data_IF_867103942356
#
_entry.id   IF_867103942356
#
_cell.length_a   1.000
_cell.length_b   1.000
_cell.length_c   1.000
_cell.angle_alpha   90.00
_cell.angle_beta   90.00
_cell.angle_gamma   90.00
#
_symmetry.space_group_name_H-M   'P 1'
#
loop_
_entity.id
_entity.type
_entity.pdbx_description
1 polymer ?
#
# COMPACT_ATOMS: atom_id res chain seq x y z
N UNK A 1 -0.99 -11.66 -12.41
CA UNK A 1 -1.65 -10.55 -12.56
C UNK A 1 -0.87 -9.50 -13.37
N UNK A 2 -1.49 -8.50 -14.02
CA UNK A 2 -0.55 -7.88 -15.50
C UNK A 2 0.13 -6.86 -14.17
N UNK A 3 1.05 -6.29 -14.40
CA UNK A 3 2.02 -5.53 -13.89
C UNK A 3 1.34 -3.99 -13.81
N UNK A 4 0.15 -3.80 -14.43
CA UNK A 4 -0.86 -2.09 -14.94
C UNK A 4 -1.78 -2.24 -13.48
N UNK A 5 -2.20 -3.31 -13.03
CA UNK A 5 -3.11 -3.85 -12.13
C UNK A 5 -2.11 -3.98 -10.63
N UNK A 6 -1.28 -3.78 -10.49
CA UNK A 6 -0.22 -3.98 -9.04
C UNK A 6 -0.66 -2.43 -9.25
N UNK A 7 0.61 -1.63 -10.01
CA UNK A 7 0.77 -0.05 -10.14
C UNK A 7 -0.13 0.61 -9.78
N UNK A 8 -1.53 0.36 -10.33
CA UNK A 8 -3.05 0.76 -10.24
C UNK A 8 -3.17 0.84 -8.61
N UNK A 9 -3.28 -0.41 -8.37
CA UNK A 9 -3.57 -0.78 -6.71
C UNK A 9 -3.19 0.11 -5.73
N UNK A 10 -1.24 0.30 -5.97
CA UNK A 10 -0.61 0.88 -5.36
C UNK A 10 -0.83 2.21 -4.79
N UNK A 11 -1.10 2.77 -6.72
CA UNK A 11 -1.54 4.51 -6.50
C UNK A 11 -2.72 4.35 -5.72
N UNK A 12 -3.39 3.88 -5.58
CA UNK A 12 -4.71 3.92 -5.07
C UNK A 12 -5.08 3.31 -3.90
N UNK A 13 -4.11 3.24 -2.73
CA UNK A 13 -3.47 2.91 -1.69
C UNK A 13 -2.86 4.12 -0.90
N UNK A 14 -2.12 4.58 -2.16
CA UNK A 14 -1.40 6.14 -1.54
C UNK A 14 -2.07 7.02 -1.72
N UNK A 15 -3.22 6.93 -2.85
CA UNK A 15 -4.49 7.86 -2.79
C UNK A 15 -5.07 7.85 -1.37
N UNK A 16 -5.02 6.80 -0.61
CA UNK A 16 -6.03 6.29 0.52
C UNK A 16 -5.71 7.07 1.61
N UNK A 17 -4.11 7.52 1.71
CA UNK A 17 -3.19 7.27 2.59
C UNK A 17 -2.80 6.01 3.55
N UNK A 18 -3.55 4.66 2.54
CA UNK A 18 -3.19 3.40 3.74
C UNK A 18 -1.80 3.01 3.50
N UNK A 19 -1.08 3.52 2.10
CA UNK A 19 0.42 3.30 2.25
C UNK A 19 1.37 4.71 1.76
N UNK A 20 2.35 4.78 1.88
CA UNK A 20 3.14 5.80 1.40
C UNK A 20 4.58 5.37 1.09
N UNK A 21 4.84 5.98 -0.24
CA UNK A 21 6.04 5.87 -0.95
C UNK A 21 7.10 6.71 -0.35
N UNK A 22 8.09 5.51 0.22
CA UNK A 22 9.02 5.78 0.71
C UNK A 22 10.65 5.54 0.20
N UNK A 23 11.40 6.85 -0.06
CA UNK A 23 12.82 6.41 -1.01
C UNK A 23 13.86 4.78 -0.61
N UNK A 24 14.27 4.29 -1.77
CA UNK A 24 14.92 3.32 -1.19
C UNK A 24 16.28 3.50 -1.54
N UNK A 25 17.16 3.29 -0.09
CA UNK A 25 18.72 3.90 -0.29
C UNK A 25 19.31 3.23 -0.69
N UNK A 26 18.83 2.10 -0.95
CA UNK A 26 19.67 0.57 -1.37
C UNK A 26 19.31 0.69 -3.44
N UNK A 27 18.20 0.67 -3.72
CA UNK A 27 18.02 1.25 -5.11
C UNK A 27 17.03 2.36 -5.53
N UNK A 28 17.95 3.45 -6.01
CA UNK A 28 16.94 4.59 -6.00
C UNK A 28 16.02 4.11 -7.03
N UNK A 29 15.95 3.20 -8.03
CA UNK A 29 15.50 2.82 -9.13
C UNK A 29 13.66 2.41 -8.93
N UNK A 30 13.54 1.65 -7.15
CA UNK A 30 12.65 1.09 -7.11
C UNK A 30 12.33 1.54 -5.72
N UNK A 31 10.74 2.48 -6.35
CA UNK A 31 10.37 2.83 -4.95
C UNK A 31 9.68 1.47 -4.03
N UNK A 32 10.32 2.33 -2.71
CA UNK A 32 9.54 0.68 -1.32
C UNK A 32 8.05 1.85 -1.05
N UNK A 33 7.55 0.86 -0.26
CA UNK A 33 6.54 1.05 0.47
C UNK A 33 6.26 0.82 2.08
N UNK A 34 5.57 1.80 2.42
CA UNK A 34 5.05 1.56 4.05
C UNK A 34 3.79 1.49 4.37
N UNK A 35 3.28 0.79 4.91
CA UNK A 35 1.92 0.19 5.46
C UNK A 35 1.50 1.30 6.29
N UNK A 36 0.47 1.91 6.59
CA UNK A 36 -0.01 2.63 7.78
C UNK A 36 -1.09 1.74 8.36
N UNK A 37 -0.92 0.91 9.28
CA UNK A 37 -1.54 -0.20 10.05
C UNK A 37 -2.96 -0.20 10.75
N UNK A 38 -3.12 1.70 10.91
CA UNK A 38 -4.34 1.88 11.67
C UNK A 38 -5.21 1.89 10.97
N UNK A 39 -4.73 2.79 9.61
CA UNK A 39 -5.95 2.69 8.87
C UNK A 39 -6.40 1.50 7.78
N UNK A 40 -5.24 1.06 7.70
CA UNK A 40 -5.65 -0.52 6.86
C UNK A 40 -6.45 -1.38 7.71
N UNK A 41 -5.82 -1.08 9.40
CA UNK A 41 -7.32 -1.76 10.10
C UNK A 41 -8.44 -1.84 9.89
N UNK A 42 -8.79 -0.54 9.72
CA UNK A 42 -10.19 0.12 9.63
C UNK A 42 -10.63 -0.47 8.41
N UNK A 43 -10.13 -0.06 7.45
CA UNK A 43 -10.74 -1.24 6.23
C UNK A 43 -10.78 -2.35 6.58
N UNK A 44 -10.11 -3.27 6.70
CA UNK A 44 -9.99 -4.46 7.22
C UNK A 44 -11.15 -4.46 8.28
N UNK A 45 -11.55 -4.08 9.07
CA UNK A 45 -12.55 -4.47 10.19
C UNK A 45 -14.07 -3.36 9.11
N UNK A 46 -14.30 -2.71 8.65
CA UNK A 46 -15.30 -2.52 7.50
C UNK A 46 -15.67 -3.29 6.20
N UNK A 47 -14.40 -4.43 6.18
CA UNK A 47 -15.14 -5.40 5.12
C UNK A 47 -14.89 -7.18 5.68
N UNK A 48 -14.56 -6.95 7.51
CA UNK A 48 -15.04 -7.98 7.96
C UNK A 48 -13.70 -9.36 7.72
N UNK A 49 -12.83 -8.77 7.22
CA UNK A 49 -11.21 -8.98 7.43
C UNK A 49 -10.63 -9.43 8.66
N UNK A 50 -9.56 -9.91 8.90
CA UNK A 50 -8.79 -10.06 10.00
C UNK A 50 -7.22 -9.64 9.65
N UNK A 51 -6.75 -8.62 9.91
CA UNK A 51 -5.03 -8.71 9.96
C UNK A 51 -4.24 -9.77 10.32
N UNK A 52 -3.50 -10.37 9.81
CA UNK A 52 -2.94 -11.73 10.50
C UNK A 52 -1.86 -10.93 10.74
#
# INVERSE_FOLDING_TARGET
>A
MPLRTVTFALDRLVDTEICQKIPNLGDMRRTLYAVNFDKAQAVFSRYGLAMA
#
